data_IF_076909001272
#
_entry.id   IF_076909001272
#
_cell.length_a   1.000
_cell.length_b   1.000
_cell.length_c   1.000
_cell.angle_alpha   90.00
_cell.angle_beta   90.00
_cell.angle_gamma   90.00
#
_symmetry.space_group_name_H-M   'P 1'
#
loop_
_entity.id
_entity.type
_entity.pdbx_description
1 polymer ?
#
# COMPACT_ATOMS: atom_id res chain seq x y z
N UNK A 1 -10.09 5.71 12.88
CA UNK A 1 -9.25 4.44 12.14
C UNK A 1 -7.93 3.98 13.43
N UNK A 2 -6.86 4.49 12.89
CA UNK A 2 -5.96 4.29 14.02
C UNK A 2 -5.60 4.69 15.19
N UNK A 3 -5.43 4.33 16.58
CA UNK A 3 -5.26 2.94 16.81
C UNK A 3 -6.49 1.82 16.71
N UNK A 4 -7.52 2.63 16.76
CA UNK A 4 -9.12 2.26 17.03
C UNK A 4 -9.97 1.20 16.01
N UNK A 5 -9.57 0.63 15.08
CA UNK A 5 -10.04 -0.48 14.20
C UNK A 5 -10.30 -1.52 14.71
N UNK A 6 -10.08 -2.46 16.06
CA UNK A 6 -10.62 -3.04 16.64
C UNK A 6 -11.41 -2.63 17.70
N UNK A 7 -11.29 -1.73 18.21
CA UNK A 7 -11.95 -1.08 19.63
C UNK A 7 -13.68 -0.62 19.41
N UNK A 8 -13.42 -0.21 18.34
CA UNK A 8 -14.67 0.51 17.93
C UNK A 8 -15.73 -0.59 17.16
N UNK A 9 -15.14 -1.55 16.93
CA UNK A 9 -16.18 -3.00 16.75
C UNK A 9 -17.28 -3.13 17.58
N UNK A 10 -16.81 -3.00 19.19
CA UNK A 10 -17.72 -2.94 20.47
C UNK A 10 -18.93 -2.38 20.26
N UNK A 11 -18.75 -0.69 19.58
CA UNK A 11 -19.92 0.24 19.61
C UNK A 11 -20.69 0.14 18.14
N UNK A 12 -20.22 -1.02 17.15
CA UNK A 12 -21.22 -0.86 16.08
C UNK A 12 -22.34 -1.77 16.31
N UNK A 13 -23.44 -1.46 16.24
CA UNK A 13 -24.68 -1.85 16.25
C UNK A 13 -24.74 -3.33 14.90
N UNK A 14 -24.03 -3.18 14.36
CA UNK A 14 -24.25 -3.97 12.84
C UNK A 14 -22.19 -3.75 13.07
N UNK A 15 -21.66 -4.82 12.31
CA UNK A 15 -20.49 -5.07 11.35
C UNK A 15 -20.68 -5.69 10.26
N UNK A 16 -19.91 -5.51 9.00
CA UNK A 16 -20.27 -6.23 7.77
C UNK A 16 -19.52 -7.78 8.47
N UNK A 17 -19.42 -8.61 7.21
CA UNK A 17 -19.21 -9.89 7.61
C UNK A 17 -17.68 -10.16 6.84
N UNK A 18 -17.13 -9.63 6.37
CA UNK A 18 -15.58 -9.45 5.79
C UNK A 18 -15.08 -8.23 6.84
N UNK A 19 -15.46 -7.45 7.33
CA UNK A 19 -14.88 -6.33 8.36
C UNK A 19 -15.06 -7.74 9.75
N UNK A 20 -16.01 -8.38 10.04
CA UNK A 20 -15.97 -8.89 11.30
C UNK A 20 -14.82 -10.30 10.90
N UNK A 21 -14.39 -10.91 9.84
CA UNK A 21 -13.82 -11.99 9.46
C UNK A 21 -12.36 -11.49 9.73
N UNK A 22 -11.92 -10.16 9.62
CA UNK A 22 -10.76 -9.70 9.45
C UNK A 22 -10.45 -9.38 10.61
N UNK A 23 -11.36 -9.04 11.63
CA UNK A 23 -11.48 -8.50 13.29
C UNK A 23 -10.86 -6.83 12.86
N UNK A 24 -11.44 -6.10 12.17
CA UNK A 24 -10.87 -4.47 12.48
C UNK A 24 -12.19 -3.99 11.58
N UNK A 25 -12.36 -2.55 11.79
CA UNK A 25 -13.01 -1.49 11.33
C UNK A 25 -12.35 -0.66 10.88
N UNK A 26 -12.19 -0.05 9.75
CA UNK A 26 -11.76 1.61 9.56
C UNK A 26 -12.83 2.51 8.87
N UNK A 27 -13.96 2.23 8.83
CA UNK A 27 -15.08 3.01 7.95
C UNK A 27 -16.36 2.88 8.80
N UNK A 28 -17.02 4.04 9.60
CA UNK A 28 -18.10 3.82 10.69
C UNK A 28 -19.17 4.40 9.94
N UNK A 29 -20.43 4.32 9.53
CA UNK A 29 -21.30 5.30 8.98
C UNK A 29 -22.22 4.84 10.05
N UNK A 30 -22.68 6.32 10.73
CA UNK A 30 -24.33 6.80 11.63
C UNK A 30 -25.44 6.53 10.83
N UNK A 31 -26.22 5.60 11.01
CA UNK A 31 -27.38 5.81 10.28
C UNK A 31 -28.47 5.67 11.43
N UNK A 32 -28.83 6.95 11.32
CA UNK A 32 -30.32 7.31 12.87
C UNK A 32 -29.70 6.69 14.23
N UNK A 33 -28.55 7.00 14.65
CA UNK A 33 -28.16 6.52 15.95
C UNK A 33 -27.53 5.46 15.69
N UNK A 34 -27.54 4.57 15.52
CA UNK A 34 -26.90 3.06 14.81
C UNK A 34 -26.05 3.51 14.02
N UNK A 35 -24.29 2.59 14.21
CA UNK A 35 -23.13 2.98 13.97
C UNK A 35 -23.33 1.64 13.39
N UNK A 36 -22.49 1.39 11.86
CA UNK A 36 -22.56 0.35 10.90
C UNK A 36 -21.07 0.14 10.50
N UNK A 37 -19.99 -0.93 10.39
CA UNK A 37 -18.54 -0.64 10.76
C UNK A 37 -18.41 -1.78 9.23
N UNK A 38 -17.54 -1.16 8.80
CA UNK A 38 -17.18 -1.72 7.53
C UNK A 38 -15.35 -1.80 7.41
N UNK A 39 -15.25 -2.42 6.51
CA UNK A 39 -13.14 -2.62 6.13
C UNK A 39 -13.21 -2.57 4.85
N UNK A 40 -13.17 -1.18 4.44
CA UNK A 40 -12.39 -0.32 3.21
C UNK A 40 -11.14 -0.93 3.27
N UNK A 41 -10.11 -1.29 3.66
CA UNK A 41 -8.63 -1.34 3.40
C UNK A 41 -8.80 -2.68 2.67
N UNK A 42 -9.68 -3.78 3.06
CA UNK A 42 -9.97 -5.20 2.15
C UNK A 42 -10.13 -4.59 0.90
N UNK A 43 -10.97 -4.13 0.60
CA UNK A 43 -11.58 -3.28 -1.15
C UNK A 43 -10.44 -3.04 -1.74
N UNK A 44 -9.42 -1.82 -0.96
CA UNK A 44 -8.64 -1.12 -1.59
C UNK A 44 -7.13 -2.09 -2.14
N UNK A 45 -7.29 -2.64 -0.97
CA UNK A 45 -5.88 -3.40 -1.55
C UNK A 45 -6.22 -4.69 -2.27
N UNK A 46 -7.70 -5.46 -2.25
CA UNK A 46 -7.81 -6.13 -3.84
C UNK A 46 -7.73 -5.37 -5.04
N UNK A 47 -8.66 -4.03 -5.07
CA UNK A 47 -8.21 -3.04 -6.50
C UNK A 47 -6.61 -2.90 -6.57
N UNK A 48 -5.69 -2.33 -5.38
CA UNK A 48 -4.73 -2.64 -5.97
C UNK A 48 -3.54 -3.78 -6.44
N UNK A 49 -4.22 -4.74 -6.19
CA UNK A 49 -3.85 -5.71 -6.40
C UNK A 49 -4.56 -6.72 -7.99
N UNK A 50 -5.75 -6.37 -8.47
CA UNK A 50 -5.94 -6.48 -9.57
C UNK A 50 -5.86 -5.90 -10.84
N UNK A 51 -5.68 -4.38 -10.43
CA UNK A 51 -5.08 -2.57 -11.12
C UNK A 51 -3.88 -3.56 -11.82
N UNK A 52 -2.80 -3.85 -10.76
CA UNK A 52 -1.65 -4.50 -11.09
C UNK A 52 -1.02 -5.90 -12.01
N UNK A 53 -2.27 -6.61 -11.89
CA UNK A 53 -2.37 -7.73 -12.18
C UNK A 53 -1.39 -8.87 -11.62
N UNK A 54 -1.07 -8.66 -9.69
CA UNK A 54 -0.99 -9.57 -9.02
C UNK A 54 -1.76 -10.53 -8.90
N UNK A 55 -1.63 -11.91 -9.01
CA UNK A 55 -2.73 -13.43 -8.72
C UNK A 55 -1.49 -13.66 -8.12
N UNK A 56 -3.13 -14.28 -6.81
CA UNK A 56 -2.81 -15.19 -6.22
C UNK A 56 -3.10 -16.20 -5.51
N UNK A 57 -3.71 -16.87 -7.06
CA UNK A 57 -4.20 -18.57 -7.02
C UNK A 57 -3.09 -18.71 -6.96
N UNK A 58 -3.11 -20.36 -6.09
CA UNK A 58 -1.90 -21.29 -5.84
C UNK A 58 -0.48 -20.74 -5.65
N UNK A 59 -0.53 -19.39 -5.33
CA UNK A 59 0.97 -18.94 -4.99
C UNK A 59 1.27 -19.22 -3.16
N UNK A 60 2.32 -19.22 -3.17
CA UNK A 60 2.67 -18.96 -1.49
C UNK A 60 3.05 -17.40 -1.29
N UNK A 61 2.43 -17.08 -0.28
CA UNK A 61 2.64 -15.49 0.07
C UNK A 61 2.88 -15.17 0.63
N UNK A 62 4.30 -14.12 0.79
CA UNK A 62 4.58 -13.86 2.16
C UNK A 62 4.71 -12.64 3.05
N UNK A 63 3.83 -12.56 4.29
CA UNK A 63 3.04 -11.19 4.41
C UNK A 63 4.12 -10.73 5.37
N UNK A 64 4.98 -9.37 5.47
CA UNK A 64 5.75 -8.38 6.19
C UNK A 64 4.79 -7.86 7.30
N UNK A 65 5.37 -8.62 8.55
CA UNK A 65 4.56 -7.65 9.92
C UNK A 65 3.27 -8.36 10.17
N UNK A 66 3.01 -7.80 11.67
CA UNK A 66 1.68 -8.59 12.12
C UNK A 66 0.98 -7.48 12.55
N UNK A 67 0.71 -5.91 11.93
CA UNK A 67 0.06 -5.03 12.34
C UNK A 67 -1.63 -5.57 11.90
N UNK A 68 -2.24 -4.15 12.20
CA UNK A 68 -3.42 -3.96 11.49
C UNK A 68 -3.79 -4.19 9.93
N UNK A 69 -3.00 -4.35 8.95
CA UNK A 69 -3.40 -4.39 7.65
C UNK A 69 -2.70 -5.49 7.19
N UNK A 70 -2.19 -6.80 8.04
CA UNK A 70 -1.47 -7.89 8.35
C UNK A 70 -3.05 -8.83 7.63
N UNK A 71 -3.67 -8.84 8.80
CA UNK A 71 -5.47 -9.65 8.31
C UNK A 71 -5.96 -9.05 7.29
N UNK A 72 -6.18 -7.97 6.83
CA UNK A 72 -6.84 -7.55 5.59
C UNK A 72 -5.91 -7.88 4.41
N UNK A 73 -4.63 -8.26 4.41
CA UNK A 73 -4.25 -9.10 3.42
C UNK A 73 -3.73 -10.28 3.42
N UNK A 74 -3.98 -10.77 4.51
CA UNK A 74 -4.26 -12.44 4.34
C UNK A 74 -5.55 -12.89 4.03
N UNK A 75 -6.72 -12.26 4.61
CA UNK A 75 -8.10 -11.86 3.74
C UNK A 75 -8.39 -11.89 2.45
N UNK A 76 -7.32 -10.98 1.82
CA UNK A 76 -7.54 -11.51 0.46
C UNK A 76 -6.62 -11.81 -0.15
N UNK A 77 -5.40 -12.30 -0.26
CA UNK A 77 -4.89 -13.26 -0.73
C UNK A 77 -5.46 -15.15 -0.69
N UNK A 78 -6.16 -15.16 0.50
CA UNK A 78 -7.00 -16.42 1.28
C UNK A 78 -8.43 -16.26 0.08
N UNK A 79 -8.73 -15.42 -0.10
CA UNK A 79 -10.39 -14.90 -0.81
C UNK A 79 -9.75 -15.20 -2.19
N UNK A 80 -8.69 -14.65 -2.72
CA UNK A 80 -7.92 -14.61 -4.39
C UNK A 80 -7.55 -15.79 -4.31
N UNK A 81 -7.77 -16.98 -3.36
CA UNK A 81 -7.06 -18.90 -4.08
C UNK A 81 -5.62 -18.70 -3.46
N UNK A 82 -4.87 -17.89 -3.05
CA UNK A 82 -3.90 -18.40 -2.59
C UNK A 82 -2.93 -19.44 -1.48
N UNK A 83 -2.32 -20.39 -1.77
CA UNK A 83 -2.33 -21.74 -1.83
C UNK A 83 -1.67 -21.84 -0.64
N UNK A 84 -0.62 -20.94 -0.09
CA UNK A 84 -0.34 -20.71 0.98
C UNK A 84 0.07 -19.20 1.46
N UNK A 85 -0.24 -18.88 3.01
CA UNK A 85 0.01 -17.31 3.42
C UNK A 85 0.66 -17.05 4.56
N UNK A 86 1.79 -17.04 4.49
CA UNK A 86 3.21 -17.00 5.68
C UNK A 86 3.37 -15.88 5.94
N UNK A 87 3.48 -15.59 7.40
CA UNK A 87 3.60 -14.21 8.54
C UNK A 87 4.90 -14.26 8.69
N UNK A 88 5.74 -12.95 8.31
CA UNK A 88 7.47 -13.04 8.60
C UNK A 88 7.06 -12.20 9.54
N UNK A 89 7.53 -12.21 10.90
CA UNK A 89 7.75 -11.30 12.01
C UNK A 89 9.27 -11.21 12.76
N UNK A 90 9.59 -10.15 12.96
CA UNK A 90 10.71 -9.76 13.76
C UNK A 90 10.68 -10.17 15.20
N UNK A 91 9.29 -11.03 15.57
CA UNK A 91 9.70 -11.54 17.12
C UNK A 91 8.45 -12.77 16.99
N UNK A 92 9.07 -13.82 16.04
CA UNK A 92 8.02 -14.45 15.82
C UNK A 92 7.40 -15.58 16.53
N UNK A 93 5.73 -15.62 16.42
CA UNK A 93 5.33 -16.36 17.21
C UNK A 93 4.98 -17.76 16.55
N UNK A 94 4.31 -18.39 16.79
CA UNK A 94 3.52 -20.22 16.50
C UNK A 94 3.41 -19.88 15.00
N UNK A 95 3.41 -20.88 14.01
CA UNK A 95 3.37 -20.84 12.82
C UNK A 95 3.62 -19.54 12.20
N UNK A 96 4.73 -18.76 12.26
CA UNK A 96 5.68 -17.45 11.99
C UNK A 96 7.01 -17.76 12.02
N UNK A 97 7.05 -16.71 10.30
CA UNK A 97 8.87 -17.06 9.82
C UNK A 97 9.98 -15.71 10.79
N UNK A 98 10.86 -16.18 10.48
CA UNK A 98 11.76 -15.04 11.03
C UNK A 98 12.01 -14.25 9.54
N UNK A 99 12.55 -12.97 9.68
CA UNK A 99 13.51 -12.50 8.33
C UNK A 99 14.40 -13.44 7.90
N UNK A 100 15.10 -14.02 8.67
CA UNK A 100 16.27 -15.17 8.25
C UNK A 100 15.51 -16.45 7.05
N UNK A 101 14.39 -17.00 8.14
CA UNK A 101 13.76 -17.81 7.03
C UNK A 101 12.85 -17.58 5.74
N UNK A 102 12.54 -15.98 5.49
CA UNK A 102 12.15 -15.29 4.62
C UNK A 102 12.18 -16.20 3.37
N UNK A 103 13.54 -15.80 3.33
CA UNK A 103 14.04 -16.05 1.56
C UNK A 103 14.09 -17.63 1.64
N UNK A 104 13.98 -18.60 2.26
CA UNK A 104 13.89 -19.99 2.07
C UNK A 104 12.15 -20.33 1.60
N UNK A 105 11.05 -19.46 2.13
CA UNK A 105 9.59 -19.73 2.10
C UNK A 105 9.15 -20.08 0.52
N UNK A 106 10.19 -20.04 -0.39
CA UNK A 106 9.62 -20.33 -1.81
C UNK A 106 8.29 -19.56 -2.40
N UNK A 107 8.33 -18.00 -1.54
CA UNK A 107 6.86 -17.54 -1.95
C UNK A 107 7.10 -16.93 -3.33
N UNK A 108 6.56 -17.15 -4.28
CA UNK A 108 6.12 -16.08 -5.19
C UNK A 108 5.63 -14.61 -5.20
N UNK A 109 4.95 -14.04 -4.33
CA UNK A 109 4.60 -12.52 -3.72
C UNK A 109 4.78 -12.51 -2.64
N UNK A 110 5.60 -10.96 -2.19
CA UNK A 110 6.06 -10.39 -1.09
C UNK A 110 5.00 -9.39 -0.97
N UNK A 111 4.15 -9.46 0.08
CA UNK A 111 3.16 -7.81 0.62
C UNK A 111 3.87 -7.67 1.89
N UNK A 112 4.70 -6.08 1.69
CA UNK A 112 5.08 -5.57 3.36
C UNK A 112 3.99 -4.66 3.70
N UNK A 113 3.49 -5.17 5.00
CA UNK A 113 2.26 -4.79 6.20
C UNK A 113 2.99 -3.79 6.71
N UNK A 114 4.36 -3.47 6.75
CA UNK A 114 5.11 -3.11 8.13
C UNK A 114 5.34 -1.56 7.49
N UNK A 115 6.02 -0.73 8.85
CA UNK A 115 6.15 1.09 7.96
C UNK A 115 7.96 0.71 7.70
N UNK A 116 8.23 -0.36 7.35
CA UNK A 116 9.75 -0.40 7.04
C UNK A 116 9.81 0.86 5.42
N UNK A 117 10.82 1.99 5.21
CA UNK A 117 10.65 1.98 4.13
C UNK A 117 10.04 3.62 3.99
N UNK A 118 8.96 3.73 4.95
CA UNK A 118 8.19 4.78 5.30
C UNK A 118 9.06 5.57 5.48
N UNK A 119 8.52 7.20 5.35
CA UNK A 119 8.97 8.34 5.85
C UNK A 119 8.82 8.62 7.09
N UNK A 120 10.08 8.92 8.26
CA UNK A 120 11.45 9.85 7.53
C UNK A 120 12.15 8.60 7.14
N UNK A 121 11.96 7.18 7.43
CA UNK A 121 13.24 6.32 7.47
C UNK A 121 12.98 5.51 5.65
N UNK A 122 13.09 6.24 4.84
CA UNK A 122 13.19 5.84 3.51
C UNK A 122 13.83 4.46 3.24
N UNK A 123 14.85 4.75 3.30
CA UNK A 123 16.44 3.72 3.24
C UNK A 123 16.14 2.31 3.54
N UNK A 124 15.22 2.27 5.24
CA UNK A 124 15.01 1.16 5.45
C UNK A 124 14.42 -0.49 4.70
N UNK A 125 14.86 -1.43 4.28
CA UNK A 125 14.20 -2.55 3.77
C UNK A 125 14.54 -3.49 4.49
N UNK A 126 13.56 -4.35 5.71
CA UNK A 126 13.86 -5.45 5.71
C UNK A 126 14.01 -6.80 5.58
N UNK A 127 13.86 -7.10 4.27
CA UNK A 127 14.03 -8.36 3.35
C UNK A 127 15.12 -8.35 2.01
N UNK A 128 15.66 -8.89 1.97
CA UNK A 128 16.74 -8.52 0.85
C UNK A 128 15.72 -9.93 0.00
N UNK A 129 15.00 -9.18 -0.72
CA UNK A 129 14.67 -10.32 -2.36
C UNK A 129 15.54 -10.52 -3.07
N UNK A 130 16.98 -10.28 -3.03
CA UNK A 130 17.30 -10.88 -4.39
C UNK A 130 18.05 -12.18 -3.88
N UNK A 131 17.76 -12.86 -2.39
CA UNK A 131 17.16 -13.91 -2.58
C UNK A 131 16.60 -14.77 -2.23
N UNK A 132 15.90 -14.48 -3.13
CA UNK A 132 14.30 -14.86 -3.39
C UNK A 132 14.16 -14.94 -5.00
N UNK A 133 14.51 -16.23 -5.57
CA UNK A 133 14.01 -17.02 -6.39
C UNK A 133 12.76 -17.01 -6.78
N UNK A 134 11.76 -16.52 -7.83
CA UNK A 134 10.53 -17.28 -8.39
C UNK A 134 9.51 -15.72 -7.74
N UNK A 135 10.10 -15.20 -7.75
CA UNK A 135 9.48 -14.03 -6.85
C UNK A 135 8.51 -13.21 -8.04
N UNK A 136 7.39 -13.43 -8.58
CA UNK A 136 6.53 -12.68 -9.65
C UNK A 136 5.76 -11.30 -9.27
N UNK A 137 5.76 -11.01 -7.72
CA UNK A 137 5.22 -9.73 -7.60
C UNK A 137 6.16 -9.64 -6.03
N UNK A 138 5.94 -7.85 -5.86
CA UNK A 138 6.25 -7.12 -4.57
C UNK A 138 5.59 -6.57 -3.92
N UNK A 139 4.64 -6.23 -3.55
CA UNK A 139 3.44 -5.16 -3.04
C UNK A 139 3.77 -4.37 -1.89
N UNK A 140 3.86 -3.27 -1.59
CA UNK A 140 4.17 -2.65 -0.38
C UNK A 140 3.05 -1.56 -0.02
N UNK A 141 2.50 -1.80 1.04
CA UNK A 141 1.25 -0.94 1.47
C UNK A 141 1.68 0.74 1.74
N UNK A 142 3.32 0.96 1.87
CA UNK A 142 3.24 2.29 2.27
C UNK A 142 3.05 3.38 0.91
N UNK A 143 3.10 3.92 1.07
CA UNK A 143 2.82 5.32 -0.14
C UNK A 143 3.68 6.34 -0.17
N UNK A 144 4.62 6.47 1.19
CA UNK A 144 4.75 7.64 1.23
C UNK A 144 6.29 6.92 2.20
N UNK A 145 7.37 6.89 0.84
CA UNK A 145 7.45 7.82 -0.16
C UNK A 145 6.91 6.59 -1.64
N UNK A 146 6.64 7.07 -2.15
CA UNK A 146 5.80 7.25 -3.52
C UNK A 146 6.67 5.32 -3.39
N UNK A 147 7.49 4.91 -4.02
CA UNK A 147 8.57 3.71 -4.51
C UNK A 147 9.27 3.85 -2.79
N UNK A 148 9.25 2.46 -1.87
CA UNK A 148 10.31 2.79 -0.94
C UNK A 148 11.26 1.29 -1.17
N UNK A 149 12.50 1.40 -0.40
CA UNK A 149 13.65 0.91 -0.81
C UNK A 149 13.40 -0.48 -1.32
N UNK A 150 12.41 -1.00 -0.70
CA UNK A 150 11.63 -3.05 -0.86
C UNK A 150 11.51 -2.67 -2.82
N UNK A 151 10.42 -1.54 -2.94
CA UNK A 151 9.69 -1.57 -4.37
C UNK A 151 11.03 -1.25 -5.40
N UNK A 152 11.85 -0.32 -4.93
CA UNK A 152 13.22 0.06 -5.88
C UNK A 152 14.01 -1.24 -6.15
N UNK A 153 14.33 -2.12 -5.26
CA UNK A 153 15.24 -3.30 -5.24
C UNK A 153 14.47 -4.36 -5.94
N UNK A 154 13.37 -4.42 -6.24
CA UNK A 154 12.02 -5.32 -6.88
C UNK A 154 12.12 -5.02 -8.48
N UNK A 155 12.01 -3.58 -8.69
CA UNK A 155 12.52 -3.25 -10.47
C UNK A 155 13.74 -3.82 -10.92
N UNK A 156 14.88 -3.33 -9.25
CA UNK A 156 16.30 -3.62 -10.19
C UNK A 156 16.16 -4.66 -10.38
N UNK A 157 15.84 -5.35 -9.29
CA UNK A 157 15.74 -7.26 -9.59
C UNK A 157 15.12 -7.97 -10.67
N UNK A 158 13.95 -7.04 -11.52
CA UNK A 158 13.58 -7.65 -12.40
C UNK A 158 11.84 -8.16 -12.25
N UNK A 159 11.83 -8.14 -10.91
CA UNK A 159 10.61 -8.88 -10.22
C UNK A 159 9.33 -8.23 -11.53
N UNK A 160 8.61 -8.58 -11.69
CA UNK A 160 7.65 -8.74 -12.78
C UNK A 160 6.45 -7.38 -12.50
N UNK A 161 5.87 -7.47 -11.22
CA UNK A 161 5.00 -6.82 -10.88
C UNK A 161 5.89 -6.05 -9.66
N UNK A 162 5.99 -4.51 -9.36
CA UNK A 162 6.89 -3.78 -8.16
C UNK A 162 6.05 -2.84 -7.40
N UNK A 163 5.11 -2.72 -6.90
CA UNK A 163 4.30 -1.63 -6.55
C UNK A 163 3.70 -1.17 -5.21
N UNK A 164 3.81 0.18 -5.05
CA UNK A 164 3.79 0.65 -3.76
C UNK A 164 2.06 1.23 -3.16
N UNK A 165 1.87 1.31 -1.85
CA UNK A 165 0.59 1.65 -1.57
C UNK A 165 -0.46 2.94 -1.94
N UNK A 166 0.11 3.23 -2.76
CA UNK A 166 -0.40 4.87 -3.04
C UNK A 166 -2.33 4.81 -3.47
N UNK A 167 -2.36 3.60 -4.39
CA UNK A 167 -3.42 3.08 -5.07
C UNK A 167 -4.43 2.64 -4.01
N UNK A 168 -3.73 1.51 -2.99
CA UNK A 168 -4.57 1.17 -1.92
C UNK A 168 -5.02 2.48 -0.90
N UNK A 169 -4.14 3.07 -0.68
CA UNK A 169 -4.93 4.68 0.07
C UNK A 169 -6.23 5.18 -0.59
N UNK A 170 -5.67 5.32 -2.20
CA UNK A 170 -6.97 6.14 -2.63
C UNK A 170 -8.07 5.15 -2.66
N UNK A 171 -8.32 4.09 -3.32
CA UNK A 171 -9.10 3.03 -3.49
C UNK A 171 -10.18 3.23 -2.28
N UNK A 172 -9.61 2.52 -1.25
CA UNK A 172 -10.37 2.55 0.13
C UNK A 172 -11.01 3.46 0.65
N UNK A 173 -10.60 4.70 0.06
CA UNK A 173 -11.53 5.98 0.53
C UNK A 173 -12.70 6.44 -0.73
N UNK A 174 -12.20 5.79 -2.02
CA UNK A 174 -13.71 6.04 -2.88
C UNK A 174 -14.34 4.91 -2.09
N UNK A 175 -13.99 3.70 -2.20
CA UNK A 175 -15.04 2.73 -1.40
C UNK A 175 -15.41 3.15 -0.57
N UNK A 176 -15.24 3.70 0.77
CA UNK A 176 -15.27 4.56 1.70
C UNK A 176 -16.29 5.37 1.89
N UNK A 177 -16.26 6.52 0.60
CA UNK A 177 -17.43 7.53 0.13
C UNK A 177 -18.35 6.59 -0.20
N UNK A 178 -18.68 5.66 -0.92
CA UNK A 178 -19.62 4.85 -1.08
C UNK A 178 -20.88 4.57 0.02
N UNK A 179 -20.12 4.37 1.30
CA UNK A 179 -20.48 3.82 2.05
C UNK A 179 -21.18 5.31 2.64
N UNK A 180 -20.84 6.05 2.62
CA UNK A 180 -21.02 7.61 3.66
C UNK A 180 -22.22 7.80 2.72
N UNK A 181 -22.12 7.94 1.06
CA UNK A 181 -23.08 8.59 0.95
C UNK A 181 -24.45 7.61 0.37
N UNK A 182 -24.49 6.47 1.16
CA UNK A 182 -25.42 5.38 1.09
C UNK A 182 -25.47 4.83 -0.08
N UNK A 183 -24.86 5.11 -1.28
CA UNK A 183 -25.41 4.34 -2.69
C UNK A 183 -23.77 4.07 -3.17
N UNK A 184 -24.51 3.06 -4.03
CA UNK A 184 -23.07 2.83 -4.82
C UNK A 184 -22.55 3.70 -6.09
N UNK A 185 -20.82 3.59 -5.45
CA UNK A 185 -20.27 4.64 -6.56
C UNK A 185 -20.28 4.30 -8.18
N UNK A 186 -20.65 5.38 -8.89
CA UNK A 186 -20.46 5.02 -10.27
C UNK A 186 -18.91 5.13 -11.15
N UNK A 187 -18.17 4.01 -11.27
CA UNK A 187 -17.13 3.49 -11.61
C UNK A 187 -15.78 3.95 -10.83
N UNK A 188 -16.33 2.89 -9.39
CA UNK A 188 -14.78 3.62 -8.65
C UNK A 188 -13.40 2.96 -8.93
N UNK A 189 -12.74 1.93 -9.85
CA UNK A 189 -11.75 2.12 -10.65
C UNK A 189 -12.00 3.50 -11.53
N UNK A 190 -12.44 3.96 -12.27
CA UNK A 190 -12.16 5.10 -12.69
C UNK A 190 -11.83 5.91 -11.96
N UNK A 191 -12.68 6.20 -10.86
CA UNK A 191 -12.42 7.50 -9.97
C UNK A 191 -11.06 7.13 -9.16
N UNK A 192 -10.79 5.90 -8.45
CA UNK A 192 -9.34 5.76 -8.54
C UNK A 192 -8.63 6.13 -9.12
N UNK A 193 -7.90 5.98 -10.45
CA UNK A 193 -7.33 5.62 -11.07
C UNK A 193 -7.04 7.17 -11.50
N UNK A 194 -7.95 8.10 -11.63
CA UNK A 194 -7.95 9.56 -11.92
C UNK A 194 -7.11 10.52 -10.36
N UNK A 195 -8.26 9.96 -9.11
CA UNK A 195 -7.19 10.65 -7.98
C UNK A 195 -5.73 10.19 -7.70
N UNK A 196 -5.47 8.34 -8.08
CA UNK A 196 -4.32 8.54 -7.49
C UNK A 196 -3.31 9.27 -8.97
N UNK A 197 -3.97 9.43 -10.26
CA UNK A 197 -2.89 10.02 -11.21
C UNK A 197 -2.95 11.79 -10.52
N UNK A 198 -3.78 12.34 -9.98
CA UNK A 198 -3.68 13.71 -9.71
C UNK A 198 -2.75 13.66 -8.12
N UNK A 199 -2.61 12.71 -7.18
CA UNK A 199 -1.96 12.92 -5.74
C UNK A 199 -0.83 12.33 -6.71
N UNK A 200 -0.40 11.21 -7.26
CA UNK A 200 1.03 11.13 -7.95
C UNK A 200 1.85 12.63 -9.10
N UNK A 201 0.97 13.22 -9.10
CA UNK A 201 1.73 14.31 -9.64
C UNK A 201 1.75 15.51 -8.91
N UNK A 202 0.52 15.69 -7.89
CA UNK A 202 1.46 16.56 -6.64
C UNK A 202 2.47 15.40 -5.86
N UNK A 203 3.04 14.57 -5.58
CA UNK A 203 4.17 13.71 -4.60
C UNK A 203 5.12 14.00 -5.61
N UNK A 204 5.23 14.24 -6.78
CA UNK A 204 6.76 14.17 -7.66
C UNK A 204 7.02 15.78 -7.36
N UNK A 205 8.48 15.66 -7.14
CA UNK A 205 9.49 16.38 -7.46
C UNK A 205 10.07 16.07 -8.41
N UNK A 206 10.23 17.59 -9.05
CA UNK A 206 11.30 17.69 -10.05
C UNK A 206 12.30 18.24 -9.93
N UNK A 207 13.23 16.81 -10.70
CA UNK A 207 14.88 17.28 -10.58
C UNK A 207 14.98 17.74 -11.55
N UNK A 208 16.26 18.78 -11.78
CA UNK A 208 16.78 19.24 -13.10
C UNK A 208 18.24 18.90 -12.77
N UNK A 209 18.87 18.16 -14.07
CA UNK A 209 20.41 17.37 -14.09
C UNK A 209 20.88 17.97 -15.35
N UNK A 210 22.11 18.76 -15.05
CA UNK A 210 23.13 18.75 -16.05
C UNK A 210 24.19 19.95 -15.77
N UNK A 211 25.39 20.38 -16.79
CA UNK A 211 26.51 20.62 -17.08
C UNK A 211 26.18 22.61 -16.40
N UNK A 212 27.02 22.69 -15.65
CA UNK A 212 27.10 24.67 -15.11
C UNK A 212 26.87 24.99 -16.18
N UNK A 213 26.22 26.18 -15.82
CA UNK A 213 25.66 26.95 -17.56
C UNK A 213 24.31 26.12 -18.40
N UNK A 214 24.23 25.17 -18.29
CA UNK A 214 22.63 24.84 -19.57
C UNK A 214 21.62 25.40 -18.59
N UNK A 215 21.48 26.30 -18.07
CA UNK A 215 20.03 27.05 -17.62
C UNK A 215 19.45 26.32 -16.48
N UNK A 216 19.75 25.61 -16.08
CA UNK A 216 18.71 24.95 -14.83
C UNK A 216 18.32 25.63 -14.11
N UNK A 217 18.53 26.63 -13.35
CA UNK A 217 18.02 27.49 -12.56
C UNK A 217 17.32 28.26 -13.55
N UNK A 218 17.38 28.98 -14.36
CA UNK A 218 16.46 29.63 -15.31
C UNK A 218 14.93 29.27 -15.54
N UNK A 219 15.20 28.16 -16.03
CA UNK A 219 13.93 26.74 -16.62
C UNK A 219 13.10 26.26 -15.43
N UNK A 220 14.20 26.09 -14.03
CA UNK A 220 13.28 25.59 -12.95
C UNK A 220 12.62 26.66 -12.29
N UNK A 221 12.94 27.88 -12.11
CA UNK A 221 12.04 29.04 -11.76
C UNK A 221 11.45 29.41 -12.12
N UNK A 222 11.07 28.87 -13.28
CA UNK A 222 9.95 29.42 -14.44
C UNK A 222 8.92 27.88 -14.12
N UNK A 223 10.23 26.85 -14.50
CA UNK A 223 8.70 25.63 -14.22
C UNK A 223 8.15 25.68 -12.75
N UNK A 224 8.68 26.37 -11.38
CA UNK A 224 8.42 25.87 -10.26
C UNK A 224 7.00 27.14 -10.19
N UNK A 225 7.18 28.03 -11.01
CA UNK A 225 5.71 29.02 -10.95
C UNK A 225 4.75 28.57 -11.86
N UNK A 226 5.40 27.81 -12.68
CA UNK A 226 4.04 27.50 -13.04
C UNK A 226 3.08 25.74 -12.95
N UNK A 227 4.13 25.36 -11.92
CA UNK A 227 3.77 23.96 -11.33
C UNK A 227 3.12 24.67 -9.46
N UNK A 228 3.03 25.99 -9.62
CA UNK A 228 3.09 26.59 -8.29
C UNK A 228 3.89 25.54 -6.97
N UNK A 229 4.79 25.50 -7.02
CA UNK A 229 5.69 24.68 -6.36
C UNK A 229 7.12 25.58 -5.56
N UNK A 230 7.90 25.41 -4.43
CA UNK A 230 9.33 25.76 -4.36
C UNK A 230 9.99 25.97 -5.33
N UNK A 231 11.09 26.30 -5.78
CA UNK A 231 12.01 26.19 -6.06
C UNK A 231 13.10 26.16 -4.86
N UNK A 232 13.97 24.68 -5.31
CA UNK A 232 15.55 24.56 -4.43
C UNK A 232 16.32 25.01 -5.33
N UNK A 233 17.63 25.29 -5.27
CA UNK A 233 18.80 25.33 -5.81
C UNK A 233 19.46 24.59 -4.71
N UNK A 234 20.19 23.65 -5.34
CA UNK A 234 21.08 22.50 -3.99
C UNK A 234 22.41 23.26 -4.30
N UNK A 235 22.77 24.25 -5.04
CA UNK A 235 24.21 24.93 -4.75
C UNK A 235 23.92 26.07 -3.91
N UNK A 236 22.83 26.23 -3.84
CA UNK A 236 22.92 27.62 -2.92
C UNK A 236 22.13 27.19 -1.43
N UNK A 237 21.95 26.32 -0.93
CA UNK A 237 21.88 25.82 0.35
C UNK A 237 22.98 25.05 0.38
#
# INVERSE_FOLDING_TARGET
TIPYKKLVMEYCSYIDPRAKAIGAVNTVVNKNGLLYGYNTDYLGFAHLCDAHGVDFAGRTVLILGTGGTHNTVCAVAQDQGASQVLTVSRRPGPGQLSYAQAAASGAQIVVNTTPAGMYPDVGVCSLDIRSMPGLEAVVDVVYNPSKTELVLRAEEAGIPVAVGGLEMLVSQAVYAAGYFLGKPLEDPERQTARITAALRRQMLNVVLVGMPGAGKSTIGRSLAQRLDRRFVDLDEE
#
